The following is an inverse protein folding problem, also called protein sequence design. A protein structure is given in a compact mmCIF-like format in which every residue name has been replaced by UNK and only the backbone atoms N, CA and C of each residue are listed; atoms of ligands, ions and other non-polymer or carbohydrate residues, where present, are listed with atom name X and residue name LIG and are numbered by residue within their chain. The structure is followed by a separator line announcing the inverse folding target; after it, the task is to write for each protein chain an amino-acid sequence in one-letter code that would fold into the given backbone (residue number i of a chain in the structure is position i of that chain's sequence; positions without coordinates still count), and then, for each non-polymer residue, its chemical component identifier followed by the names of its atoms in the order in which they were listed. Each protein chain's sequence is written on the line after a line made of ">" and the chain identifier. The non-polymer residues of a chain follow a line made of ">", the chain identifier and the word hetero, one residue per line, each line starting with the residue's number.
data_IF_724136262927
#
_entry.id   IF_724136262927
#
_cell.length_a   1.000
_cell.length_b   1.000
_cell.length_c   1.000
_cell.angle_alpha   90.00
_cell.angle_beta   90.00
_cell.angle_gamma   90.00
#
_symmetry.space_group_name_H-M   'P 1'
#
loop_
_entity.id
_entity.type
_entity.pdbx_description
1 polymer ?
#
# COMPACT_ATOMS: atom_id res chain seq x y z
N UNK A 1 17.81 -17.95 -3.42
CA UNK A 1 16.27 -17.85 -3.73
C UNK A 1 15.19 -17.83 -2.54
N UNK A 2 14.55 -17.16 -2.41
CA UNK A 2 13.41 -17.18 -1.48
C UNK A 2 12.21 -17.23 -2.34
N UNK A 3 11.49 -18.38 -1.71
CA UNK A 3 9.49 -18.09 -1.81
C UNK A 3 8.93 -18.12 -0.64
N UNK A 4 8.21 -17.27 -0.92
CA UNK A 4 7.02 -16.70 0.14
C UNK A 4 5.98 -17.41 -0.19
N UNK A 5 4.78 -18.19 0.22
CA UNK A 5 3.32 -17.58 0.12
C UNK A 5 2.74 -16.65 0.94
N UNK A 6 2.23 -16.06 0.13
CA UNK A 6 1.59 -14.84 0.64
C UNK A 6 0.25 -15.18 1.71
N UNK A 7 -0.23 -16.04 1.91
CA UNK A 7 -1.37 -16.41 2.53
C UNK A 7 -0.67 -16.94 3.87
N UNK A 8 0.68 -17.05 4.36
CA UNK A 8 1.14 -17.46 5.13
C UNK A 8 2.20 -16.40 5.97
N UNK A 9 1.98 -15.35 5.56
CA UNK A 9 2.82 -14.11 5.76
C UNK A 9 2.14 -13.82 7.41
N UNK A 10 2.20 -13.50 7.89
CA UNK A 10 1.59 -12.38 9.02
C UNK A 10 1.02 -11.38 8.51
N UNK A 11 -0.18 -11.22 9.10
CA UNK A 11 -1.03 -10.03 8.57
C UNK A 11 -0.53 -8.55 9.45
N UNK A 12 -0.23 -7.93 8.82
CA UNK A 12 0.53 -6.12 9.82
C UNK A 12 -1.17 -5.24 9.77
N UNK A 13 -1.55 -4.71 10.36
CA UNK A 13 -2.79 -3.97 10.48
C UNK A 13 -2.25 -2.64 11.15
N UNK A 14 -1.53 -1.28 9.99
CA UNK A 14 -1.36 -0.30 11.00
C UNK A 14 -2.47 0.45 11.40
N UNK A 15 -3.52 0.63 10.82
CA UNK A 15 -4.80 1.47 10.93
C UNK A 15 -6.01 0.53 10.91
N UNK A 16 -7.11 1.24 11.34
CA UNK A 16 -8.32 -0.06 10.41
C UNK A 16 -8.43 0.30 9.21
N UNK A 17 -9.09 -0.97 8.84
CA UNK A 17 -9.75 -1.10 7.30
C UNK A 17 -8.84 -1.75 6.52
N UNK A 18 -6.98 -2.05 6.77
CA UNK A 18 -6.02 -2.19 6.55
C UNK A 18 -5.68 -3.59 6.56
N UNK A 19 -5.25 -4.37 6.19
CA UNK A 19 -4.57 -5.82 6.33
C UNK A 19 -3.94 -5.63 5.31
N UNK A 20 -2.64 -6.20 5.71
CA UNK A 20 -1.43 -6.44 4.82
C UNK A 20 -0.56 -7.25 5.14
N UNK A 21 -0.07 -7.81 4.57
CA UNK A 21 1.10 -8.93 4.46
C UNK A 21 2.32 -8.18 3.23
N UNK A 22 3.54 -8.45 3.64
CA UNK A 22 4.42 -7.98 3.57
C UNK A 22 5.80 -8.53 3.11
N UNK A 23 6.43 -7.99 2.23
CA UNK A 23 7.46 -8.92 1.93
C UNK A 23 8.77 -8.07 1.78
N UNK A 24 10.26 -7.88 2.99
CA UNK A 24 10.84 -6.78 2.58
C UNK A 24 12.51 -7.30 2.27
N UNK A 25 12.46 -7.10 1.21
CA UNK A 25 14.22 -7.34 0.73
C UNK A 25 14.96 -6.38 0.78
N UNK A 26 16.39 -6.14 0.47
CA UNK A 26 17.32 -4.83 0.66
C UNK A 26 17.11 -3.64 0.00
N UNK A 27 16.39 -3.82 -0.92
CA UNK A 27 16.02 -2.50 -1.67
C UNK A 27 14.78 -2.42 -2.25
N UNK A 28 13.70 -3.04 -1.60
CA UNK A 28 12.10 -2.72 -1.62
C UNK A 28 11.00 -3.68 -0.68
N UNK A 29 10.04 -2.80 -0.51
CA UNK A 29 9.10 -3.46 0.34
C UNK A 29 8.01 -3.48 -0.48
N UNK A 30 7.16 -4.84 -0.33
CA UNK A 30 6.16 -5.92 -1.35
C UNK A 30 5.10 -5.35 -0.19
N UNK A 31 4.10 -4.42 -0.74
CA UNK A 31 2.34 -5.05 0.86
C UNK A 31 1.09 -5.49 -0.16
N UNK A 32 1.10 -7.10 0.29
CA UNK A 32 -0.47 -6.89 -0.14
C UNK A 32 -1.17 -7.10 0.77
N UNK A 33 -2.03 -6.09 0.39
CA UNK A 33 -3.53 -5.07 1.35
C UNK A 33 -4.43 -5.53 0.69
N UNK A 34 -5.59 -5.91 1.88
CA UNK A 34 -6.94 -6.13 1.83
C UNK A 34 -7.60 -4.89 2.32
N UNK A 35 -8.38 -3.80 1.69
CA UNK A 35 -8.94 -3.03 2.52
C UNK A 35 -10.12 -2.76 2.38
N UNK A 36 -10.88 -2.50 4.10
CA UNK A 36 -12.15 -2.59 3.71
C UNK A 36 -12.72 -1.39 2.77
N UNK A 37 -14.06 -1.62 2.66
CA UNK A 37 -14.94 -0.21 2.32
C UNK A 37 -14.61 0.86 3.03
N UNK A 38 -14.45 1.80 2.44
CA UNK A 38 -14.62 3.35 3.81
C UNK A 38 -13.55 3.32 3.93
N UNK A 39 -12.37 2.52 4.18
CA UNK A 39 -11.47 2.76 5.12
C UNK A 39 -10.72 4.13 4.28
N UNK A 40 -9.61 4.88 5.48
CA UNK A 40 -9.35 5.59 5.03
C UNK A 40 -7.61 6.05 5.01
N UNK A 41 -6.82 6.06 4.38
CA UNK A 41 -5.44 6.29 4.13
C UNK A 41 -5.24 7.91 4.63
N UNK A 42 -5.28 8.52 5.69
CA UNK A 42 -4.78 9.91 6.08
C UNK A 42 -3.71 10.08 5.02
N UNK A 43 -3.79 11.77 4.58
CA UNK A 43 -2.61 12.77 4.59
C UNK A 43 -1.16 12.30 5.20
N UNK A 44 -0.28 12.02 4.25
CA UNK A 44 1.20 11.88 4.44
C UNK A 44 2.02 12.09 3.52
N UNK A 45 3.50 11.67 3.97
CA UNK A 45 4.08 11.88 2.71
C UNK A 45 5.51 10.61 3.23
N UNK A 46 6.21 10.30 2.60
CA UNK A 46 7.49 9.31 3.03
C UNK A 46 8.60 9.03 2.04
N UNK A 47 9.34 9.25 2.37
CA UNK A 47 10.70 9.16 1.49
C UNK A 47 10.87 8.17 0.08
N UNK A 48 10.11 6.99 0.33
CA UNK A 48 9.67 6.06 -0.39
C UNK A 48 9.08 5.89 -1.94
N UNK A 49 9.55 6.47 -2.77
CA UNK A 49 8.72 5.80 -4.43
C UNK A 49 7.83 4.86 -3.91
N UNK A 50 6.67 4.79 -4.53
CA UNK A 50 5.70 3.89 -3.89
C UNK A 50 5.07 4.00 -5.43
N UNK A 51 4.49 2.90 -5.67
CA UNK A 51 3.72 2.36 -6.86
C UNK A 51 2.55 1.44 -6.11
N UNK A 52 1.13 2.01 -6.46
CA UNK A 52 0.34 1.18 -5.83
C UNK A 52 -0.68 0.68 -6.87
N UNK A 53 -0.63 -0.67 -7.24
CA UNK A 53 -1.90 -1.37 -8.56
C UNK A 53 -3.07 -1.86 -7.31
N UNK A 54 -4.20 -1.72 -7.78
CA UNK A 54 -5.42 -2.05 -8.21
C UNK A 54 -5.60 -3.49 -8.48
N UNK A 55 -5.64 -3.80 -8.17
CA UNK A 55 -6.03 -5.61 -7.79
C UNK A 55 -7.77 -5.48 -8.43
N UNK A 56 -8.51 -5.22 -7.21
CA UNK A 56 -9.76 -5.11 -7.67
C UNK A 56 -10.25 -4.20 -6.85
N UNK A 57 -11.95 -4.07 -6.73
CA UNK A 57 -12.09 -2.75 -5.80
C UNK A 57 -11.80 -1.53 -6.67
N UNK A 58 -12.29 -0.27 -6.21
CA UNK A 58 -12.60 1.49 -6.59
C UNK A 58 -11.33 2.06 -5.38
N UNK A 59 -10.39 2.28 -5.31
CA UNK A 59 -9.52 3.59 -4.80
C UNK A 59 -8.88 4.97 -5.32
N UNK A 60 -10.19 5.78 -4.11
CA UNK A 60 -9.46 6.61 -4.33
C UNK A 60 -8.51 7.75 -3.92
N UNK A 61 -7.63 8.00 -4.79
CA UNK A 61 -6.99 8.56 -4.45
C UNK A 61 -6.40 10.26 -4.25
N UNK A 62 -5.68 10.75 -3.70
CA UNK A 62 -5.48 12.45 -3.92
C UNK A 62 -3.91 12.69 -3.72
N UNK A 63 -3.60 12.79 -5.00
CA UNK A 63 -1.51 12.79 -4.58
C UNK A 63 -1.20 13.89 -5.22
N UNK A 64 -0.51 14.78 -4.27
CA UNK A 64 -0.13 16.19 -4.95
C UNK A 64 -0.87 17.18 -5.35
N UNK A 65 -2.68 17.04 -4.86
CA UNK A 65 -3.46 17.76 -4.79
C UNK A 65 -4.56 17.68 -6.13
N UNK A 66 -4.33 16.25 -6.82
CA UNK A 66 -5.08 15.76 -7.79
C UNK A 66 -5.61 14.53 -6.98
N UNK A 67 -7.26 14.48 -7.45
CA UNK A 67 -7.81 12.93 -7.20
C UNK A 67 -8.39 12.68 -8.44
N UNK A 68 -7.92 11.09 -7.90
CA UNK A 68 -8.72 10.65 -9.39
C UNK A 68 -9.08 8.94 -8.72
N UNK A 69 -9.84 8.39 -8.95
CA UNK A 69 -10.20 7.06 -8.56
C UNK A 69 -9.53 5.58 -9.27
N UNK A 70 -8.89 4.79 -8.89
CA UNK A 70 -8.12 3.86 -9.85
C UNK A 70 -9.15 2.66 -9.81
N UNK A 71 -9.04 1.75 -10.24
CA UNK A 71 -9.93 0.78 -11.03
C UNK A 71 -9.36 -0.29 -11.05
N UNK A 72 -9.62 -1.50 -10.84
CA UNK A 72 -9.07 -2.67 -10.97
C UNK A 72 -7.97 -2.85 -12.51
N UNK A 73 -6.59 -3.10 -12.15
CA UNK A 73 -5.56 -3.06 -13.33
C UNK A 73 -4.62 -1.80 -13.72
N UNK A 74 -5.29 -0.79 -12.69
CA UNK A 74 -4.44 0.40 -13.21
C UNK A 74 -3.82 0.54 -11.72
N UNK A 75 -2.41 1.27 -11.93
CA UNK A 75 -1.36 1.68 -11.47
C UNK A 75 -1.05 3.12 -11.45
N UNK A 76 -0.60 3.49 -10.22
CA UNK A 76 -0.44 5.00 -10.01
C UNK A 76 0.97 4.64 -9.62
N UNK A 77 2.07 5.61 -9.77
CA UNK A 77 3.49 6.26 -9.11
C UNK A 77 3.00 7.31 -8.29
N UNK A 78 3.76 7.20 -7.06
CA UNK A 78 4.09 8.45 -6.02
C UNK A 78 5.15 8.30 -5.88
N UNK A 79 5.84 9.32 -6.02
CA UNK A 79 6.87 9.86 -6.14
C UNK A 79 7.12 10.15 -4.44
N UNK A 80 8.89 10.17 -4.23
CA UNK A 80 9.32 10.40 -3.26
C UNK A 80 8.94 11.52 -2.62
N UNK A 81 8.32 11.79 -1.43
CA UNK A 81 8.11 12.98 -0.64
C UNK A 81 6.60 13.73 -1.01
N UNK A 82 6.15 12.80 -2.23
CA UNK A 82 4.60 13.46 -2.72
C UNK A 82 3.63 13.03 -1.63
N UNK A 83 2.96 14.16 -1.14
CA UNK A 83 1.92 14.01 0.04
C UNK A 83 0.57 13.14 -0.88
N UNK A 84 0.49 12.48 0.12
CA UNK A 84 -0.94 11.55 -0.69
C UNK A 84 -2.09 11.09 0.59
N UNK A 85 -2.94 10.81 0.06
CA UNK A 85 -4.55 10.53 0.81
C UNK A 85 -5.04 9.29 -0.22
N UNK A 86 -5.99 8.56 0.66
CA UNK A 86 -7.16 8.04 0.15
C UNK A 86 -8.27 7.25 0.62
N UNK A 87 -9.26 6.70 -0.06
CA UNK A 87 -10.67 6.40 0.43
C UNK A 87 -10.88 5.12 -0.65
N UNK A 88 -11.03 3.88 0.11
CA UNK A 88 -11.37 2.74 -0.48
C UNK A 88 -13.15 3.00 -0.55
N UNK A 89 -13.39 2.98 -1.73
CA UNK A 89 -14.55 3.49 -2.37
C UNK A 89 -15.93 1.86 -2.61
N UNK A 90 -14.76 0.84 -2.68
CA UNK A 90 -15.36 -0.47 -2.37
C UNK A 90 -14.28 -1.15 -1.62
N UNK A 91 -14.85 -2.49 -0.82
CA UNK A 91 -13.57 -2.75 -0.56
C UNK A 91 -12.46 -3.35 -2.07
N UNK A 92 -11.37 -3.17 -1.32
CA UNK A 92 -10.13 -3.25 -2.41
C UNK A 92 -9.14 -4.81 -1.95
N UNK A 93 -8.60 -4.96 -3.07
CA UNK A 93 -7.04 -5.88 -2.42
C UNK A 93 -5.99 -5.07 -3.96
N UNK A 94 -4.97 -4.39 -3.00
CA UNK A 94 -4.00 -3.47 -3.86
C UNK A 94 -2.88 -4.05 -3.14
N UNK A 95 -1.88 -4.12 -4.39
CA UNK A 95 -0.04 -4.29 -4.09
C UNK A 95 0.33 -2.58 -4.34
N UNK A 96 1.18 -2.56 -3.31
CA UNK A 96 1.94 -1.45 -3.17
C UNK A 96 3.31 -2.29 -3.27
N UNK A 97 4.30 -1.45 -4.00
CA UNK A 97 5.57 -1.85 -4.14
C UNK A 97 6.48 0.06 -3.25
N UNK A 98 7.75 -0.63 -2.34
CA UNK A 98 8.09 0.77 -2.10
C UNK A 98 9.34 1.24 -2.08
N UNK A 99 10.33 1.60 -2.61
CA UNK A 99 11.60 2.16 -2.65
C UNK A 99 12.18 3.17 -2.27
N UNK A 100 13.26 3.21 -1.07
CA UNK A 100 13.70 2.00 0.00
C UNK A 100 12.74 1.30 0.64
N UNK A 101 13.21 0.61 1.37
CA UNK A 101 11.96 -0.47 1.99
C UNK A 101 11.72 0.71 2.82
N UNK A 102 10.22 0.47 3.55
CA UNK A 102 9.74 1.13 4.00
C UNK A 102 10.12 0.59 6.18
N UNK A 103 11.04 1.24 6.18
CA UNK A 103 11.65 0.58 7.59
C UNK A 103 10.30 0.76 8.73
N UNK A 104 9.70 1.08 8.62
CA UNK A 104 8.64 1.50 9.64
C UNK A 104 7.40 0.12 9.70
N UNK A 105 7.77 -0.25 8.24
CA UNK A 105 6.75 -1.66 8.55
C UNK A 105 7.37 -2.48 8.43
N UNK A 106 8.81 -2.75 8.91
CA UNK A 106 9.61 -3.54 9.46
C UNK A 106 9.06 -4.25 11.04
N UNK A 107 8.54 -5.08 11.49
CA UNK A 107 8.40 -5.56 12.96
C UNK A 107 9.31 -5.30 13.56
N UNK A 108 9.40 -4.91 14.85
CA UNK A 108 10.44 -4.36 15.57
C UNK A 108 11.10 -4.89 16.15
N UNK A 109 10.29 -6.14 16.36
CA UNK A 109 10.46 -7.10 17.61
C UNK A 109 11.06 -8.42 17.53
N UNK A 110 11.08 -8.33 16.57
CA UNK A 110 12.05 -9.83 16.28
C UNK A 110 13.19 -9.90 16.97
#
# INVERSE_FOLDING_TARGET
>A
MKIYNIKKIEVFTPMDGFRGRMIHTSDLTIAFWEIDKNSILPLHKHINIQTSHVISGKLKLTIGGLTKVLHAGELVVIDSNELHSGKALTQCSVIDTFSPPRKDYIQPFE
#
